data_IF_300142112561
#
_entry.id   IF_300142112561
#
_cell.length_a   1.000
_cell.length_b   1.000
_cell.length_c   1.000
_cell.angle_alpha   90.00
_cell.angle_beta   90.00
_cell.angle_gamma   90.00
#
_symmetry.space_group_name_H-M   'P 1'
#
loop_
_entity.id
_entity.type
_entity.pdbx_description
1 polymer ?
#
# COMPACT_ATOMS: atom_id res chain seq x y z
N UNK A 1 57.41 52.57 -64.10
CA UNK A 1 56.72 51.85 -63.89
C UNK A 1 57.34 51.05 -62.43
N UNK A 2 57.27 51.08 -60.86
CA UNK A 2 57.95 50.51 -59.92
C UNK A 2 57.31 49.42 -58.83
N UNK A 3 58.47 48.81 -58.56
CA UNK A 3 57.64 47.83 -57.40
C UNK A 3 57.51 48.65 -55.87
N UNK A 4 56.56 47.48 -55.36
CA UNK A 4 56.64 47.40 -54.12
C UNK A 4 55.39 46.12 -53.52
N UNK A 5 56.14 44.93 -53.42
CA UNK A 5 55.85 43.56 -52.01
C UNK A 5 55.84 44.40 -50.88
N UNK A 6 55.81 43.82 -49.53
CA UNK A 6 54.73 42.52 -49.56
C UNK A 6 53.52 43.00 -49.04
N UNK A 7 52.47 42.18 -47.94
CA UNK A 7 52.63 40.84 -47.50
C UNK A 7 51.30 40.09 -47.04
N UNK A 8 51.67 39.19 -46.84
CA UNK A 8 50.14 37.78 -46.09
C UNK A 8 50.30 37.56 -44.87
N UNK A 9 49.29 37.74 -43.91
CA UNK A 9 48.99 37.68 -42.65
C UNK A 9 48.41 36.10 -43.04
N UNK A 10 48.73 35.25 -41.92
CA UNK A 10 47.94 34.05 -41.97
C UNK A 10 47.22 33.94 -40.56
N UNK A 11 45.63 34.08 -40.74
CA UNK A 11 44.82 33.95 -39.46
C UNK A 11 44.72 32.69 -39.11
N UNK A 12 45.00 32.42 -38.37
CA UNK A 12 45.10 30.63 -37.46
C UNK A 12 43.40 30.86 -36.28
N UNK A 13 42.51 30.58 -37.14
CA UNK A 13 41.11 30.35 -36.53
C UNK A 13 41.25 29.24 -35.66
N UNK A 14 41.14 29.27 -34.53
CA UNK A 14 40.89 28.28 -33.30
C UNK A 14 39.49 27.36 -33.20
N UNK A 15 38.66 26.74 -33.69
CA UNK A 15 37.63 26.26 -33.40
C UNK A 15 37.65 25.42 -31.63
N UNK A 16 37.11 26.20 -30.81
CA UNK A 16 36.24 25.57 -29.34
C UNK A 16 35.01 25.08 -29.88
N UNK A 17 35.32 23.76 -29.71
CA UNK A 17 34.06 22.76 -29.50
C UNK A 17 33.44 22.51 -28.20
N UNK A 18 32.35 23.84 -28.03
CA UNK A 18 31.19 23.81 -26.52
C UNK A 18 30.95 22.32 -26.44
N UNK A 19 31.14 21.52 -25.88
CA UNK A 19 31.01 20.26 -25.32
C UNK A 19 29.56 20.91 -24.30
N UNK A 20 28.53 20.30 -24.47
CA UNK A 20 27.21 20.79 -23.62
C UNK A 20 27.32 19.15 -22.51
N UNK A 21 28.20 19.51 -21.24
CA UNK A 21 27.74 18.78 -20.11
C UNK A 21 26.18 18.69 -20.25
N UNK A 22 25.24 17.07 -20.43
CA UNK A 22 24.15 17.25 -20.10
C UNK A 22 23.76 16.32 -19.03
N UNK A 23 24.40 17.17 -17.83
CA UNK A 23 23.55 16.64 -16.29
C UNK A 23 22.13 15.70 -16.17
N UNK A 24 22.55 14.69 -16.46
CA UNK A 24 20.93 13.92 -16.24
C UNK A 24 20.46 13.99 -14.40
N UNK A 25 19.85 15.08 -14.51
CA UNK A 25 18.97 14.98 -12.79
C UNK A 25 18.86 13.54 -12.72
N UNK A 26 18.89 13.28 -11.16
CA UNK A 26 18.16 11.85 -11.19
C UNK A 26 16.47 11.93 -11.05
N UNK A 27 15.95 10.99 -11.82
CA UNK A 27 14.58 10.93 -11.59
C UNK A 27 14.57 10.80 -10.13
N UNK A 28 13.36 11.37 -9.64
CA UNK A 28 12.98 11.19 -8.29
C UNK A 28 12.17 10.05 -8.24
N UNK A 29 12.22 9.07 -7.56
CA UNK A 29 11.41 8.09 -7.16
C UNK A 29 10.47 8.27 -7.51
N UNK A 30 9.20 7.47 -7.61
CA UNK A 30 7.91 7.29 -7.09
C UNK A 30 7.71 7.40 -5.49
N UNK A 31 7.23 8.57 -5.37
CA UNK A 31 6.94 8.32 -3.96
C UNK A 31 5.69 7.28 -3.26
N UNK A 32 5.47 6.49 -2.38
CA UNK A 32 4.62 5.60 -2.09
C UNK A 32 3.22 5.87 -1.98
N UNK A 33 2.54 6.02 -3.16
CA UNK A 33 1.09 6.25 -2.60
C UNK A 33 0.28 5.78 -1.92
N UNK A 34 0.36 6.08 -0.35
CA UNK A 34 -0.40 5.36 0.53
C UNK A 34 -1.57 5.98 0.27
N UNK A 35 -3.09 5.83 1.67
CA UNK A 35 -4.03 6.26 1.48
C UNK A 35 -3.80 7.34 2.89
N UNK A 36 -4.62 8.51 2.77
CA UNK A 36 -4.82 9.42 3.66
C UNK A 36 -6.21 8.64 4.02
N UNK A 37 -6.44 9.03 5.73
CA UNK A 37 -7.34 8.41 6.32
C UNK A 37 -8.09 9.65 6.86
N UNK A 38 -9.31 9.72 7.00
CA UNK A 38 -10.57 10.34 7.95
C UNK A 38 -11.06 9.50 8.81
N UNK A 39 -11.19 9.87 10.65
CA UNK A 39 -12.23 9.59 11.24
C UNK A 39 -13.07 9.93 11.85
N UNK A 40 -14.50 9.85 12.10
CA UNK A 40 -14.85 10.73 13.37
C UNK A 40 -15.74 9.60 13.46
N UNK A 41 -16.05 9.48 15.13
CA UNK A 41 -16.62 8.21 15.71
C UNK A 41 -16.09 6.88 15.46
N UNK A 42 -17.14 6.35 14.74
CA UNK A 42 -16.71 4.86 13.64
C UNK A 42 -16.92 4.80 12.65
N UNK A 43 -16.60 5.58 12.19
CA UNK A 43 -16.98 6.15 10.28
C UNK A 43 -16.45 6.99 9.82
N UNK A 44 -15.88 7.21 8.52
CA UNK A 44 -15.15 8.41 8.12
C UNK A 44 -14.92 7.80 6.05
N UNK A 45 -13.96 8.38 6.12
CA UNK A 45 -13.51 8.74 4.50
C UNK A 45 -11.75 7.89 4.33
N UNK A 46 -11.56 7.39 3.13
CA UNK A 46 -10.45 7.20 2.69
C UNK A 46 -10.05 7.89 0.79
N UNK A 47 -8.67 8.54 0.95
CA UNK A 47 -8.48 9.20 -0.32
C UNK A 47 -7.29 8.00 -0.37
N UNK A 48 -6.68 8.08 -1.86
CA UNK A 48 -5.52 7.14 -2.39
C UNK A 48 -5.27 8.32 -3.47
N UNK A 49 -3.80 8.93 -3.57
CA UNK A 49 -3.43 10.45 -4.43
C UNK A 49 -3.40 9.63 -5.76
N UNK A 50 -4.07 8.68 -6.33
CA UNK A 50 -3.87 8.39 -7.53
C UNK A 50 -4.82 8.90 -8.16
N UNK A 51 -4.45 9.45 -9.39
CA UNK A 51 -5.43 9.70 -10.21
C UNK A 51 -6.63 9.38 -10.53
N UNK A 52 -7.92 9.08 -10.53
CA UNK A 52 -9.29 8.65 -10.71
C UNK A 52 -9.20 7.59 -9.99
N UNK A 53 -9.08 7.43 -8.81
CA UNK A 53 -9.23 6.86 -7.74
C UNK A 53 -11.01 6.95 -7.07
N UNK A 54 -11.85 6.26 -6.88
CA UNK A 54 -12.84 7.14 -6.32
C UNK A 54 -12.46 6.93 -4.34
N UNK A 55 -13.27 8.38 -3.71
CA UNK A 55 -13.55 8.17 -2.48
C UNK A 55 -14.19 7.38 -1.98
N UNK A 56 -13.34 6.88 -0.87
CA UNK A 56 -14.41 5.88 -0.21
C UNK A 56 -14.45 6.19 1.19
N UNK A 57 -16.14 5.83 1.54
CA UNK A 57 -16.84 6.22 2.61
C UNK A 57 -16.36 4.80 3.34
N UNK A 58 -16.25 4.72 4.69
CA UNK A 58 -16.00 4.05 5.37
C UNK A 58 -16.68 3.90 6.79
N UNK A 59 -17.45 2.45 7.06
CA UNK A 59 -17.90 2.65 9.00
C UNK A 59 -17.39 0.96 9.50
N UNK A 60 -17.56 1.49 11.14
CA UNK A 60 -17.19 -0.11 11.38
C UNK A 60 -17.97 -0.27 12.77
N UNK A 61 -18.21 -1.64 13.42
CA UNK A 61 -18.76 -1.42 14.74
C UNK A 61 -17.40 -1.78 15.68
N UNK A 62 -16.43 -1.66 15.17
CA UNK A 62 -14.87 -1.43 15.94
C UNK A 62 -15.19 -0.82 17.30
N UNK A 63 -14.45 -1.30 18.82
CA UNK A 63 -14.52 -0.87 19.86
C UNK A 63 -13.81 0.19 19.71
N UNK A 64 -13.81 1.51 18.93
CA UNK A 64 -12.89 2.73 19.39
C UNK A 64 -11.89 2.06 18.14
N UNK A 65 -12.05 2.30 17.12
CA UNK A 65 -11.33 2.18 15.63
C UNK A 65 -10.81 3.58 15.99
N UNK A 66 -8.89 3.73 15.49
CA UNK A 66 -8.41 4.52 15.23
C UNK A 66 -7.15 4.41 14.10
N UNK A 67 -6.78 5.62 14.21
CA UNK A 67 -5.92 5.91 12.22
C UNK A 67 -4.50 6.01 13.29
N UNK A 68 -3.43 5.63 12.85
CA UNK A 68 -2.07 5.65 13.29
C UNK A 68 -1.26 6.20 11.98
N UNK A 69 0.11 6.96 12.33
CA UNK A 69 0.62 7.57 11.46
C UNK A 69 1.75 6.51 11.18
N UNK A 70 2.04 4.71 11.16
CA UNK A 70 2.97 4.22 10.38
C UNK A 70 4.18 4.53 11.12
N UNK A 71 4.59 5.26 12.30
CA UNK A 71 5.73 5.61 12.59
C UNK A 71 6.75 5.02 13.04
N UNK A 72 6.20 3.92 13.66
CA UNK A 72 6.45 2.57 14.98
C UNK A 72 6.03 1.12 14.41
N UNK A 73 5.03 1.21 13.55
CA UNK A 73 4.40 0.13 13.06
C UNK A 73 4.36 0.08 11.61
N UNK A 74 5.20 -0.41 10.34
CA UNK A 74 4.96 -0.05 9.16
C UNK A 74 5.69 -1.60 8.12
N UNK A 75 4.81 -1.21 6.84
CA UNK A 75 5.50 -2.09 6.22
C UNK A 75 6.72 -1.40 5.55
N UNK A 76 7.61 -2.17 5.40
CA UNK A 76 8.62 -1.73 5.16
C UNK A 76 8.95 -2.57 3.86
N UNK A 77 9.75 -1.65 2.72
CA UNK A 77 10.22 -1.87 1.69
C UNK A 77 10.06 -3.39 1.12
N UNK A 78 10.86 -4.43 2.00
CA UNK A 78 11.74 -5.29 1.62
C UNK A 78 10.32 -6.66 1.94
N UNK A 79 9.03 -5.88 2.46
CA UNK A 79 7.69 -6.84 2.56
C UNK A 79 7.41 -6.94 0.67
N UNK A 80 6.76 -7.86 0.42
CA UNK A 80 6.13 -8.16 -0.82
C UNK A 80 4.99 -7.27 -0.99
N UNK A 81 4.28 -6.30 -0.12
CA UNK A 81 3.25 -5.40 -0.02
C UNK A 81 4.26 -4.05 -0.70
N UNK A 82 5.39 -4.07 0.14
CA UNK A 82 6.44 -2.36 -0.12
C UNK A 82 7.25 -2.73 -1.10
N UNK A 83 6.99 -4.16 -1.64
CA UNK A 83 8.02 -4.12 -3.19
C UNK A 83 7.85 -3.45 -4.05
N UNK A 84 6.07 -3.81 -3.92
CA UNK A 84 4.78 -2.87 -5.14
C UNK A 84 4.49 -1.66 -4.89
N UNK A 85 4.17 -1.32 -3.60
CA UNK A 85 4.16 0.05 -3.22
C UNK A 85 5.00 1.48 -2.69
N UNK A 86 6.08 0.28 -2.30
CA UNK A 86 7.28 1.23 -1.08
C UNK A 86 6.49 1.35 -0.14
N UNK A 87 7.44 1.56 1.04
CA UNK A 87 7.70 1.95 2.65
C UNK A 87 6.49 2.18 3.38
N UNK A 88 5.72 1.82 4.22
CA UNK A 88 4.48 2.72 4.72
C UNK A 88 5.62 3.16 5.73
N UNK A 89 6.62 3.46 6.11
CA UNK A 89 6.99 4.38 7.15
C UNK A 89 6.70 5.78 7.09
N UNK A 90 5.76 6.33 8.23
CA UNK A 90 5.74 7.51 8.63
C UNK A 90 3.80 7.83 7.53
N UNK A 91 3.46 6.08 6.93
CA UNK A 91 2.46 6.53 6.31
C UNK A 91 0.96 6.48 7.08
N UNK A 92 0.16 6.29 6.96
CA UNK A 92 -1.19 6.31 8.00
C UNK A 92 -2.05 4.91 7.33
N UNK A 93 -2.45 4.01 8.55
CA UNK A 93 -3.32 2.54 8.39
C UNK A 93 -4.21 2.94 9.76
N UNK A 94 -5.64 2.47 9.16
CA UNK A 94 -6.35 2.21 10.50
C UNK A 94 -5.96 0.87 11.10
N UNK A 95 -6.49 0.99 12.62
CA UNK A 95 -6.22 0.15 13.63
C UNK A 95 -7.65 -0.30 14.14
N UNK A 96 -7.89 -1.53 13.84
CA UNK A 96 -9.41 -1.83 14.18
C UNK A 96 -9.38 -2.83 14.98
N UNK A 97 -10.60 -2.52 15.34
CA UNK A 97 -10.52 -3.54 17.32
C UNK A 97 -11.95 -4.41 17.16
N UNK A 98 -11.88 -5.53 17.52
CA UNK A 98 -13.28 -6.55 18.02
C UNK A 98 -14.38 -5.52 18.40
N UNK A 99 -15.63 -5.45 17.81
CA UNK A 99 -16.60 -5.01 18.19
C UNK A 99 -16.82 -4.89 19.92
N UNK A 100 -18.06 -4.55 20.51
CA UNK A 100 -18.29 -4.45 22.27
C UNK A 100 -18.32 -5.86 22.40
N UNK A 101 -17.64 -6.26 23.91
CA UNK A 101 -17.96 -7.28 24.34
C UNK A 101 -16.78 -8.67 23.53
N UNK A 102 -15.98 -8.12 22.91
CA UNK A 102 -15.16 -9.10 21.86
C UNK A 102 -15.86 -9.64 21.05
N UNK A 103 -17.13 -9.27 20.62
CA UNK A 103 -17.72 -9.71 19.45
C UNK A 103 -16.79 -9.46 17.99
N UNK A 104 -16.92 -10.39 16.93
CA UNK A 104 -16.49 -9.85 15.66
C UNK A 104 -16.93 -8.51 15.86
N UNK A 105 -15.88 -7.77 14.92
CA UNK A 105 -16.16 -6.36 14.12
C UNK A 105 -16.10 -6.56 12.45
N UNK A 106 -17.21 -5.65 12.09
CA UNK A 106 -17.14 -5.65 10.65
C UNK A 106 -16.65 -4.14 10.49
N UNK A 107 -15.83 -4.21 9.27
CA UNK A 107 -15.55 -2.66 8.43
C UNK A 107 -16.08 -2.53 7.03
N UNK A 108 -16.48 -2.16 6.75
CA UNK A 108 -17.24 -1.36 5.17
C UNK A 108 -16.54 -0.47 4.57
N UNK A 109 -16.28 -0.76 3.52
CA UNK A 109 -15.76 0.28 2.51
C UNK A 109 -16.41 0.39 1.81
N UNK A 110 -17.36 1.56 0.88
CA UNK A 110 -17.96 2.15 -0.16
C UNK A 110 -17.20 3.19 -0.91
N UNK A 111 -17.32 2.58 -2.04
CA UNK A 111 -16.61 3.35 -2.91
C UNK A 111 -17.14 4.50 -3.83
N UNK A 112 -17.29 5.98 -3.58
CA UNK A 112 -18.29 6.62 -4.48
C UNK A 112 -18.30 6.18 -6.13
N UNK A 113 -17.73 5.25 -6.63
CA UNK A 113 -17.16 4.89 -8.14
C UNK A 113 -16.87 3.50 -8.07
N UNK A 114 -16.59 2.66 -9.02
CA UNK A 114 -15.87 1.24 -9.24
C UNK A 114 -14.46 1.72 -9.12
N UNK A 115 -13.78 0.91 -8.38
CA UNK A 115 -12.16 1.05 -8.17
C UNK A 115 -11.68 0.71 -9.35
N UNK A 116 -10.17 1.11 -9.54
CA UNK A 116 -9.37 0.29 -10.67
C UNK A 116 -9.54 -0.91 -10.63
N UNK A 117 -9.33 -1.73 -11.85
CA UNK A 117 -8.91 -3.56 -12.00
C UNK A 117 -7.78 -3.70 -11.65
N UNK A 118 -6.85 -3.17 -11.56
CA UNK A 118 -4.94 -3.28 -11.01
C UNK A 118 -4.67 -1.59 -10.42
N UNK A 119 -3.20 -1.67 -10.40
CA UNK A 119 -2.58 -0.38 -9.85
C UNK A 119 -2.77 0.17 -8.74
N UNK A 120 -3.29 -0.91 -8.00
CA UNK A 120 -3.58 -0.71 -6.38
C UNK A 120 -3.95 -1.88 -5.60
N UNK A 121 -3.46 -1.70 -4.29
CA UNK A 121 -3.79 -3.12 -3.25
C UNK A 121 -3.61 -2.47 -2.05
N UNK A 122 -4.63 -3.78 -1.09
CA UNK A 122 -4.58 -3.80 0.99
C UNK A 122 -3.82 -4.45 1.04
N UNK A 123 -3.37 -4.38 2.60
CA UNK A 123 -2.79 -5.17 3.44
C UNK A 123 -3.44 -5.64 4.43
N UNK A 124 -3.01 -6.45 5.31
CA UNK A 124 -3.79 -6.76 6.82
C UNK A 124 -2.78 -7.37 7.37
N UNK A 125 -2.24 -6.49 8.73
CA UNK A 125 -1.64 -7.22 9.76
C UNK A 125 -1.64 -7.17 10.71
N UNK A 126 -1.09 -7.57 12.06
CA UNK A 126 -1.48 -8.53 12.87
C UNK A 126 -2.25 -9.27 13.11
N UNK A 127 -2.27 -10.80 12.53
CA UNK A 127 -3.38 -11.31 11.82
C UNK A 127 -2.64 -13.00 12.36
N UNK A 128 -2.04 -13.03 13.60
CA UNK A 128 -1.19 -14.07 13.86
C UNK A 128 -1.99 -14.92 15.16
N UNK A 129 -2.74 -14.21 15.90
CA UNK A 129 -4.01 -15.18 17.16
C UNK A 129 -5.28 -14.66 16.63
N UNK A 130 -5.88 -14.34 15.37
CA UNK A 130 -6.75 -13.22 14.83
C UNK A 130 -6.88 -14.47 13.65
N UNK A 131 -8.58 -14.20 13.14
CA UNK A 131 -9.25 -14.72 11.41
C UNK A 131 -9.54 -13.33 11.06
N UNK A 132 -9.48 -12.85 9.89
CA UNK A 132 -9.86 -11.87 9.36
C UNK A 132 -10.56 -12.32 7.86
N UNK A 133 -11.87 -12.64 7.64
CA UNK A 133 -12.85 -12.73 6.59
C UNK A 133 -12.80 -11.22 5.63
N UNK A 134 -12.63 -11.75 4.20
CA UNK A 134 -12.76 -9.94 3.15
C UNK A 134 -13.73 -10.38 2.37
N UNK A 135 -14.42 -9.81 1.67
CA UNK A 135 -15.71 -9.92 1.03
C UNK A 135 -15.78 -8.69 0.10
N UNK A 136 -16.12 -8.46 -1.49
CA UNK A 136 -15.96 -7.46 -1.88
C UNK A 136 -17.08 -7.14 -2.80
N UNK A 137 -17.98 -6.55 -3.51
CA UNK A 137 -18.75 -6.44 -4.45
C UNK A 137 -18.31 -5.52 -5.72
N UNK A 138 -18.90 -5.86 -7.26
CA UNK A 138 -18.85 -5.96 -7.98
C UNK A 138 -19.14 -3.95 -8.31
N UNK A 139 -19.23 -3.35 -9.75
CA UNK A 139 -19.95 -2.06 -10.04
C UNK A 139 -21.60 -2.26 -9.89
N UNK A 140 -21.97 -3.48 -10.13
CA UNK A 140 -23.23 -3.69 -9.94
C UNK A 140 -23.83 -4.54 -8.51
N UNK A 141 -23.07 -4.48 -7.62
CA UNK A 141 -23.35 -4.97 -6.40
C UNK A 141 -23.48 -6.32 -5.94
N UNK A 142 -22.77 -7.41 -6.84
CA UNK A 142 -22.83 -8.80 -6.80
C UNK A 142 -21.79 -8.98 -6.43
N UNK A 143 -21.27 -10.05 -5.18
CA UNK A 143 -20.64 -10.56 -5.13
C UNK A 143 -19.55 -10.72 -5.56
N UNK A 144 -17.60 -10.62 -5.24
CA UNK A 144 -16.79 -10.94 -6.47
C UNK A 144 -16.14 -12.38 -5.23
N UNK A 145 -15.80 -12.76 -6.48
CA UNK A 145 -15.30 -14.30 -5.82
C UNK A 145 -14.05 -14.04 -4.92
N UNK A 146 -13.74 -14.64 -3.92
CA UNK A 146 -12.54 -14.55 -3.37
C UNK A 146 -11.14 -14.87 -4.01
N UNK A 147 -11.27 -15.39 -5.44
CA UNK A 147 -10.08 -15.22 -6.05
C UNK A 147 -10.22 -13.81 -7.11
N UNK A 148 -10.97 -13.34 -7.26
CA UNK A 148 -11.10 -12.00 -7.88
C UNK A 148 -10.40 -10.94 -6.59
N UNK A 149 -10.89 -10.69 -5.27
CA UNK A 149 -10.17 -10.05 -4.75
C UNK A 149 -7.89 -10.23 -4.77
N UNK A 150 -8.09 -11.34 -5.75
CA UNK A 150 -6.74 -11.56 -5.98
C UNK A 150 -5.51 -11.39 -4.78
N UNK A 151 -5.82 -12.39 -3.70
CA UNK A 151 -4.06 -12.54 -2.82
C UNK A 151 -3.35 -12.59 -3.38
N UNK A 152 -2.46 -12.27 -2.79
CA UNK A 152 -0.62 -12.49 -3.29
C UNK A 152 -0.04 -12.74 -2.31
N UNK A 153 -0.08 -13.06 -1.26
CA UNK A 153 0.32 -13.95 -0.24
C UNK A 153 1.06 -13.26 0.89
N UNK A 154 1.08 -14.11 1.97
CA UNK A 154 1.34 -14.26 3.47
C UNK A 154 2.91 -13.50 3.85
N UNK A 155 2.85 -13.07 4.70
CA UNK A 155 4.29 -12.13 4.89
C UNK A 155 4.47 -11.80 6.29
N UNK A 156 5.61 -11.53 7.11
CA UNK A 156 5.83 -11.04 8.66
C UNK A 156 6.27 -9.62 8.29
N UNK A 157 5.67 -8.32 8.55
CA UNK A 157 6.15 -7.26 8.29
C UNK A 157 7.60 -6.67 9.43
N UNK A 158 8.06 -7.79 10.73
CA UNK A 158 8.74 -7.80 11.37
C UNK A 158 10.10 -8.25 10.80
N UNK A 159 10.18 -9.27 9.56
CA UNK A 159 11.63 -9.25 9.07
C UNK A 159 12.46 -8.25 8.27
N UNK A 160 11.47 -7.16 8.20
CA UNK A 160 12.26 -5.95 7.83
C UNK A 160 13.70 -5.01 7.82
N UNK A 161 14.33 -4.37 7.04
CA UNK A 161 15.47 -3.84 7.70
C UNK A 161 14.73 -2.16 6.75
N UNK A 162 14.58 -1.12 7.76
CA UNK A 162 14.74 -0.69 9.33
C UNK A 162 13.43 -1.65 9.62
N UNK A 163 14.01 -2.23 10.90
CA UNK A 163 12.71 -3.27 11.84
C UNK A 163 11.76 -1.92 12.43
N UNK A 164 10.19 -2.53 12.19
CA UNK A 164 9.05 -1.78 13.15
C UNK A 164 9.39 -1.27 14.32
N UNK A 165 9.28 -1.19 15.34
CA UNK A 165 9.50 -0.84 16.64
C UNK A 165 8.44 -1.72 17.69
N UNK A 166 7.73 -1.79 17.44
CA UNK A 166 6.79 -2.52 17.88
C UNK A 166 7.93 -4.16 17.41
N UNK A 167 8.13 -4.42 16.31
CA UNK A 167 8.94 -5.72 16.46
C UNK A 167 9.95 -5.87 17.39
N UNK A 168 10.34 -5.27 18.15
CA UNK A 168 11.50 -5.30 18.45
C UNK A 168 12.14 -6.16 19.03
N UNK A 169 11.28 -7.56 19.74
CA UNK A 169 12.05 -8.62 20.57
C UNK A 169 10.93 -9.46 19.49
N UNK A 170 10.91 -9.59 18.09
CA UNK A 170 9.56 -10.60 17.62
C UNK A 170 10.70 -11.15 16.53
N UNK A 171 10.80 -12.26 16.25
CA UNK A 171 11.72 -12.87 15.27
C UNK A 171 10.87 -12.62 14.23
N UNK A 172 9.61 -12.78 13.92
CA UNK A 172 8.94 -12.38 13.18
C UNK A 172 8.72 -13.54 11.72
N UNK A 173 8.97 -14.17 12.16
CA UNK A 173 8.84 -15.98 11.25
C UNK A 173 7.08 -16.55 11.01
N UNK A 174 6.65 -15.95 11.63
CA UNK A 174 5.25 -16.71 11.18
C UNK A 174 3.76 -15.72 10.26
N UNK A 175 3.50 -16.43 9.94
CA UNK A 175 1.81 -15.66 8.44
C UNK A 175 1.07 -15.97 8.40
N UNK A 176 -0.02 -15.66 8.00
CA UNK A 176 -1.66 -16.13 8.29
C UNK A 176 -1.51 -17.11 7.36
N UNK A 177 -2.52 -18.21 7.66
CA UNK A 177 -2.82 -19.42 6.32
C UNK A 177 -4.27 -18.47 5.94
N UNK A 178 -3.85 -18.67 4.36
CA UNK A 178 -5.12 -18.21 3.57
C UNK A 178 -5.95 -19.87 3.15
N UNK A 179 -7.23 -19.17 3.35
CA UNK A 179 -8.44 -20.18 2.75
C UNK A 179 -9.10 -19.08 1.91
N UNK A 180 -10.33 -20.15 1.02
CA UNK A 180 -11.40 -19.46 0.25
C UNK A 180 -12.83 -19.99 0.53
N UNK A 181 -13.96 -19.06 0.78
CA UNK A 181 -15.01 -19.61 1.39
C UNK A 181 -15.73 -19.00 0.09
N UNK A 182 -16.06 -19.48 -0.62
CA UNK A 182 -17.14 -18.94 -2.14
C UNK A 182 -16.48 -17.48 -2.36
N UNK A 183 -17.12 -17.12 -1.83
CA UNK A 183 -16.98 -15.15 -2.14
C UNK A 183 -15.71 -14.26 -1.02
N UNK A 184 -15.49 -15.61 0.03
CA UNK A 184 -14.81 -14.77 1.04
C UNK A 184 -13.57 -15.51 0.82
N UNK A 185 -12.23 -14.01 0.79
CA UNK A 185 -11.29 -14.53 1.50
C UNK A 185 -10.74 -14.63 3.18
N UNK A 186 -10.18 -15.79 3.25
CA UNK A 186 -10.15 -16.49 4.73
C UNK A 186 -8.63 -16.21 4.91
N UNK A 187 -7.83 -15.40 6.05
CA UNK A 187 -6.39 -15.02 6.77
C UNK A 187 -6.87 -15.75 7.98
N UNK A 188 -6.47 -16.62 8.64
CA UNK A 188 -6.66 -17.62 9.90
C UNK A 188 -4.88 -17.46 10.53
N UNK A 189 -4.44 -16.83 11.68
CA UNK A 189 -3.55 -16.84 12.17
C UNK A 189 -2.81 -18.20 12.84
N UNK A 190 -1.93 -18.17 13.26
CA UNK A 190 -1.18 -19.77 13.85
C UNK A 190 -1.65 -20.03 15.20
N UNK A 191 -2.13 -18.92 15.88
CA UNK A 191 -2.34 -19.28 17.08
C UNK A 191 -1.72 -18.05 18.39
N UNK A 192 -0.31 -18.50 18.10
CA UNK A 192 0.53 -17.41 19.34
C UNK A 192 0.19 -15.85 18.79
N UNK A 193 0.22 -15.36 19.91
CA UNK A 193 0.33 -13.62 19.97
C UNK A 193 1.54 -13.49 19.70
N UNK A 194 1.76 -12.45 18.63
CA UNK A 194 3.15 -12.16 17.98
C UNK A 194 2.72 -10.78 17.65
N UNK A 195 3.79 -10.72 16.48
CA UNK A 195 3.69 -9.10 15.65
C UNK A 195 4.00 -9.43 14.23
N UNK A 196 3.41 -9.04 13.17
CA UNK A 196 3.88 -8.76 12.12
C UNK A 196 3.14 -9.88 11.02
N UNK A 197 2.33 -10.76 11.54
CA UNK A 197 1.44 -11.62 10.56
C UNK A 197 0.84 -11.04 9.35
N UNK A 198 0.73 -10.80 8.36
CA UNK A 198 0.34 -9.84 7.38
C UNK A 198 0.06 -10.40 5.89
N UNK A 199 -1.27 -10.27 5.38
CA UNK A 199 -1.55 -11.06 4.30
C UNK A 199 -2.35 -9.45 2.89
N UNK A 200 -1.13 -9.76 1.79
CA UNK A 200 -2.07 -8.75 0.70
C UNK A 200 -2.67 -9.16 -0.25
N UNK A 201 -3.79 -8.61 -1.21
CA UNK A 201 -4.30 -8.49 -1.93
C UNK A 201 -4.12 -7.35 -2.98
N UNK A 202 -4.41 -7.72 -4.16
CA UNK A 202 -4.24 -6.51 -5.16
C UNK A 202 -5.52 -7.08 -6.20
N UNK A 203 -6.85 -6.84 -6.43
CA UNK A 203 -7.78 -6.63 -6.80
C UNK A 203 -7.76 -7.05 -8.26
N UNK A 204 -8.74 -7.99 -8.54
CA UNK A 204 -8.14 -7.74 -10.40
C UNK A 204 -9.42 -7.42 -11.15
N UNK A 205 -10.53 -6.91 -10.48
CA UNK A 205 -11.45 -6.70 -10.93
C UNK A 205 -12.23 -5.19 -10.41
N UNK A 206 -13.08 -4.22 -10.76
CA UNK A 206 -13.36 -2.96 -9.85
C UNK A 206 -14.51 -3.78 -9.09
N UNK A 207 -14.38 -2.43 -8.09
CA UNK A 207 -14.91 -3.04 -6.89
C UNK A 207 -15.81 -1.81 -6.29
N UNK A 208 -16.81 -1.88 -6.11
CA UNK A 208 -18.09 -0.78 -5.41
C UNK A 208 -18.15 -0.36 -3.69
N UNK A 209 -17.75 -2.00 -2.99
CA UNK A 209 -17.60 -2.05 -1.68
C UNK A 209 -16.53 -3.04 -1.45
N UNK A 210 -15.97 -3.52 -0.20
CA UNK A 210 -15.00 -4.41 0.39
C UNK A 210 -15.53 -3.97 2.21
N UNK A 211 -15.04 -5.26 2.77
CA UNK A 211 -15.81 -5.87 3.79
C UNK A 211 -14.89 -6.14 4.35
N UNK A 212 -14.46 -6.02 5.70
CA UNK A 212 -13.62 -7.02 6.90
C UNK A 212 -14.16 -7.70 7.68
N UNK A 213 -15.02 -8.63 7.83
CA UNK A 213 -15.04 -9.12 9.18
C UNK A 213 -13.74 -9.70 10.18
N UNK A 214 -13.77 -9.03 11.32
CA UNK A 214 -12.41 -9.11 12.28
C UNK A 214 -12.78 -10.47 13.53
N UNK A 215 -12.12 -11.20 13.65
CA UNK A 215 -12.58 -11.92 15.17
C UNK A 215 -10.99 -12.53 15.77
N UNK A 216 -11.32 -12.68 17.14
CA UNK A 216 -9.92 -12.56 17.92
C UNK A 216 -9.87 -14.39 18.55
N UNK A 217 -8.49 -15.04 18.25
CA UNK A 217 -8.82 -16.15 18.90
C UNK A 217 -8.66 -15.91 20.02
N UNK A 218 -7.50 -15.56 20.42
CA UNK A 218 -6.77 -15.35 21.62
C UNK A 218 -5.60 -14.02 21.55
N UNK A 219 -5.34 -13.47 22.73
CA UNK A 219 -4.21 -12.56 22.47
C UNK A 219 -4.61 -11.05 22.48
N UNK A 220 -3.66 -10.34 21.58
CA UNK A 220 -4.22 -9.29 21.18
C UNK A 220 -5.58 -9.00 20.28
N UNK A 221 -6.21 -7.30 20.46
CA UNK A 221 -7.36 -7.83 20.10
C UNK A 221 -7.68 -6.41 19.21
N UNK A 222 -6.80 -6.74 17.69
CA UNK A 222 -6.40 -5.46 16.58
C UNK A 222 -5.92 -6.13 15.51
N UNK A 223 -6.17 -6.07 14.31
CA UNK A 223 -5.72 -5.37 12.94
C UNK A 223 -5.81 -4.15 12.33
N UNK A 224 -4.57 -4.57 11.95
CA UNK A 224 -4.25 -3.17 10.91
C UNK A 224 -4.44 -3.25 9.71
N UNK A 225 -4.63 -2.37 9.06
CA UNK A 225 -4.88 -2.16 7.31
C UNK A 225 -4.02 -1.52 6.94
N UNK A 226 -3.85 -1.24 5.88
CA UNK A 226 -3.20 -0.49 4.65
C UNK A 226 -3.80 0.10 3.53
N UNK A 227 -4.33 0.34 2.74
CA UNK A 227 -4.72 0.43 1.26
C UNK A 227 -3.35 1.51 0.36
N UNK A 228 -2.81 1.28 -0.68
CA UNK A 228 -2.10 1.50 -1.37
C UNK A 228 -2.16 1.81 -2.84
N UNK A 229 -1.75 2.56 -3.80
CA UNK A 229 -1.55 2.38 -5.21
C UNK A 229 -0.09 2.79 -5.85
N UNK A 230 0.03 2.43 -7.12
CA UNK A 230 1.09 2.67 -8.02
C UNK A 230 1.05 3.92 -8.41
N UNK A 231 2.17 4.66 -8.67
CA UNK A 231 2.07 6.26 -9.52
C UNK A 231 2.34 5.60 -10.89
N UNK A 232 1.39 5.60 -11.95
CA UNK A 232 1.83 5.51 -13.05
C UNK A 232 2.09 6.19 -13.93
N UNK A 233 2.85 7.50 -13.05
CA UNK A 233 3.61 8.76 -14.02
C UNK A 233 4.81 8.32 -14.43
N UNK A 234 5.49 6.79 -13.86
CA UNK A 234 6.44 6.40 -14.28
C UNK A 234 6.73 5.59 -15.53
N UNK A 235 5.19 5.34 -16.23
CA UNK A 235 4.93 4.77 -17.24
C UNK A 235 5.11 5.47 -18.52
N UNK A 236 4.34 6.75 -18.52
CA UNK A 236 3.33 7.97 -19.31
C UNK A 236 5.06 8.30 -20.51
N UNK A 237 5.83 7.99 -20.52
CA UNK A 237 7.20 8.65 -21.73
C UNK A 237 8.12 7.46 -21.60
N UNK A 238 7.44 6.96 -22.93
CA UNK A 238 8.38 6.31 -24.29
C UNK A 238 8.13 6.40 -25.89
#
# INVERSE_FOLDING_TARGET
>A
MRFRHPATLGFCCFLTAATTVVTASPAAAAEPEYADWQLSGTSGTVTLPTTGFPLAEWETDSSGPQIHSGATTFLGADTPFGAEFGSSQGQEYAFIRPAPRNQPSTTTFTFSGPTPASGWGFATGDIDADTIQISGADAEGNPVSAAQLGFQGGFNYCENVPKPGTCASDPGNDVPAYSETGDTAVLTGNGPDTHGASGWFKPTVPLSSLTFEFSVLQGSRVYQLWFATQDDRGTARR
#
